data_IF_276251717491
#
_entry.id   IF_276251717491
#
_cell.length_a   1.000
_cell.length_b   1.000
_cell.length_c   1.000
_cell.angle_alpha   90.00
_cell.angle_beta   90.00
_cell.angle_gamma   90.00
#
_symmetry.space_group_name_H-M   'P 1'
#
loop_
_entity.id
_entity.type
_entity.pdbx_description
1 polymer ?
#
# COMPACT_ATOMS: atom_id res chain seq x y z
N UNK A 1 -6.06 -3.82 -6.90
CA UNK A 1 -5.92 -3.21 -8.12
C UNK A 1 -4.57 -3.59 -8.73
N UNK A 2 -3.24 -3.34 -8.37
CA UNK A 2 -2.14 -3.92 -8.86
C UNK A 2 -1.94 -5.41 -9.20
N UNK A 3 -1.96 -6.29 -7.90
CA UNK A 3 -2.62 -7.48 -7.90
C UNK A 3 -3.76 -8.18 -9.07
N UNK A 4 -4.37 -7.39 -9.48
CA UNK A 4 -5.54 -7.91 -10.00
C UNK A 4 -5.25 -7.36 -11.95
N UNK A 5 -4.39 -6.33 -11.90
CA UNK A 5 -4.06 -6.41 -13.05
C UNK A 5 -2.94 -7.47 -13.59
N UNK A 6 -2.53 -8.49 -13.13
CA UNK A 6 -1.69 -9.29 -13.55
C UNK A 6 -0.18 -8.96 -14.00
N UNK A 7 -0.12 -7.59 -14.00
CA UNK A 7 1.37 -6.78 -14.54
C UNK A 7 2.27 -6.85 -13.47
N UNK A 8 2.00 -7.17 -12.04
CA UNK A 8 2.78 -7.03 -10.87
C UNK A 8 2.83 -8.68 -10.58
N UNK A 9 3.89 -8.89 -10.13
CA UNK A 9 3.77 -9.44 -8.84
C UNK A 9 4.46 -8.64 -7.36
N UNK A 10 3.74 -8.77 -6.62
CA UNK A 10 3.67 -8.02 -5.70
C UNK A 10 3.83 -8.64 -4.43
N UNK A 11 5.22 -8.50 -4.13
CA UNK A 11 5.76 -8.77 -2.86
C UNK A 11 5.44 -8.25 -1.34
N UNK A 12 4.90 -8.23 -0.18
CA UNK A 12 5.09 -7.90 1.31
C UNK A 12 6.10 -8.01 1.19
N UNK A 13 7.17 -6.53 2.38
CA UNK A 13 8.34 -6.25 2.85
C UNK A 13 8.03 -6.04 3.95
N UNK A 14 7.02 -5.88 4.90
CA UNK A 14 6.33 -5.27 6.05
C UNK A 14 6.30 -5.97 7.10
N UNK A 15 5.74 -7.37 6.71
CA UNK A 15 5.64 -8.67 7.31
C UNK A 15 6.80 -9.74 8.07
N UNK A 16 8.20 -8.23 8.17
CA UNK A 16 9.39 -9.40 8.28
C UNK A 16 9.36 -9.88 9.62
N UNK A 17 8.52 -9.72 10.24
CA UNK A 17 8.84 -10.90 11.80
C UNK A 17 8.20 -11.76 11.55
N UNK A 18 7.12 -12.69 10.98
CA UNK A 18 6.79 -13.46 10.39
C UNK A 18 7.69 -14.25 9.65
N UNK A 19 8.02 -13.70 8.74
CA UNK A 19 9.26 -14.34 7.68
C UNK A 19 10.66 -14.60 8.80
N UNK A 20 10.96 -13.95 9.26
CA UNK A 20 12.17 -13.94 10.09
C UNK A 20 11.90 -15.76 11.10
N UNK A 21 10.75 -15.28 11.87
CA UNK A 21 10.43 -16.14 12.78
C UNK A 21 10.37 -17.38 11.72
N UNK A 22 9.73 -17.94 10.77
CA UNK A 22 9.80 -19.22 9.92
C UNK A 22 10.93 -19.27 9.17
N UNK A 23 11.86 -18.49 9.15
CA UNK A 23 13.24 -18.79 8.72
C UNK A 23 14.10 -19.49 9.83
N UNK A 24 13.95 -18.84 11.23
CA UNK A 24 14.94 -19.31 12.27
C UNK A 24 14.46 -20.82 12.50
N UNK A 25 12.64 -21.40 12.34
CA UNK A 25 12.49 -22.67 12.50
C UNK A 25 13.09 -23.62 11.39
N UNK A 26 13.40 -23.22 10.06
CA UNK A 26 13.73 -24.37 9.27
C UNK A 26 15.60 -23.50 9.33
N UNK A 27 15.84 -23.24 10.07
CA UNK A 27 17.32 -22.82 10.17
C UNK A 27 17.57 -24.08 11.82
N UNK A 28 17.22 -23.94 12.69
CA UNK A 28 16.94 -24.86 13.90
C UNK A 28 17.27 -26.33 14.23
N UNK A 29 17.73 -26.79 12.63
CA UNK A 29 17.82 -28.38 12.37
C UNK A 29 17.34 -29.09 12.70
N UNK A 30 15.71 -28.98 12.50
CA UNK A 30 14.93 -29.89 12.69
C UNK A 30 14.51 -29.50 11.21
N UNK A 31 14.60 -29.14 10.38
CA UNK A 31 13.92 -28.74 8.95
C UNK A 31 14.48 -30.04 7.97
N UNK A 32 13.97 -30.15 7.02
CA UNK A 32 14.24 -31.17 6.24
C UNK A 32 14.76 -30.46 4.98
N UNK A 33 16.69 -31.23 4.47
CA UNK A 33 16.93 -30.37 3.85
C UNK A 33 16.31 -30.03 2.45
N UNK A 34 15.07 -30.25 1.85
CA UNK A 34 14.22 -29.51 0.76
C UNK A 34 13.83 -28.15 1.40
N UNK A 35 13.70 -28.38 2.80
CA UNK A 35 12.74 -26.64 3.88
C UNK A 35 14.04 -25.18 3.13
N UNK A 36 15.28 -25.93 3.37
CA UNK A 36 16.09 -25.13 3.58
C UNK A 36 16.36 -24.44 1.92
N UNK A 37 16.40 -25.44 1.06
CA UNK A 37 16.58 -25.01 -0.61
C UNK A 37 15.02 -23.88 -0.58
N UNK A 38 14.30 -24.14 -0.20
CA UNK A 38 12.97 -22.91 -0.17
C UNK A 38 13.37 -21.54 0.24
N UNK A 39 13.76 -21.66 1.48
CA UNK A 39 14.19 -20.15 1.91
C UNK A 39 15.68 -19.54 0.80
N UNK A 40 16.13 -20.13 -0.11
CA UNK A 40 17.27 -20.03 -1.35
C UNK A 40 16.52 -18.73 -2.35
N UNK A 41 15.15 -19.45 -2.67
CA UNK A 41 14.17 -18.49 -4.14
C UNK A 41 13.39 -17.56 -3.27
N UNK A 42 13.76 -16.59 -2.09
CA UNK A 42 13.31 -15.20 -2.02
C UNK A 42 13.48 -14.43 -3.58
N UNK A 43 12.58 -14.33 -3.80
CA UNK A 43 12.15 -12.92 -5.11
C UNK A 43 13.18 -11.90 -4.58
N UNK A 44 14.24 -11.31 -5.89
CA UNK A 44 14.33 -10.04 -5.96
C UNK A 44 13.02 -9.54 -6.52
N UNK A 45 13.08 -8.28 -6.20
CA UNK A 45 11.93 -7.54 -6.49
C UNK A 45 13.02 -6.17 -8.04
N UNK A 46 12.76 -6.41 -8.77
CA UNK A 46 12.67 -4.87 -10.14
C UNK A 46 12.35 -3.76 -9.79
N UNK A 47 11.02 -3.64 -9.05
CA UNK A 47 10.49 -2.34 -8.70
C UNK A 47 10.46 -2.64 -6.83
N UNK A 48 10.43 -1.08 -6.80
CA UNK A 48 9.70 -0.55 -5.10
C UNK A 48 8.48 0.42 -4.89
N UNK A 49 7.84 0.54 -4.69
CA UNK A 49 7.02 1.53 -4.35
C UNK A 49 7.28 1.87 -3.11
N UNK A 50 7.55 3.30 -3.12
CA UNK A 50 7.11 3.71 -1.86
C UNK A 50 6.25 5.27 -1.75
N UNK A 51 5.64 5.14 -0.33
CA UNK A 51 4.59 5.97 -0.08
C UNK A 51 4.36 6.54 0.85
N UNK A 52 4.00 7.93 1.40
CA UNK A 52 4.00 8.84 2.61
C UNK A 52 2.72 9.73 2.60
N UNK A 53 2.06 9.92 3.51
CA UNK A 53 0.87 10.77 4.02
C UNK A 53 1.65 11.91 4.39
N UNK A 54 1.42 12.80 2.75
CA UNK A 54 2.60 14.25 3.36
C UNK A 54 1.41 15.47 3.80
N UNK A 55 -0.14 15.13 3.83
CA UNK A 55 -0.74 16.07 4.64
C UNK A 55 -1.97 15.37 4.94
N UNK A 56 -2.75 15.49 6.17
CA UNK A 56 -3.84 15.53 6.42
C UNK A 56 -4.54 15.91 7.00
N UNK A 57 -5.79 16.67 6.60
CA UNK A 57 -6.71 17.88 7.26
C UNK A 57 -8.02 17.25 7.18
N UNK A 58 -8.80 17.41 8.35
CA UNK A 58 -10.27 17.25 8.36
C UNK A 58 -11.15 18.38 9.01
N UNK A 59 -12.49 18.40 8.59
CA UNK A 59 -13.24 19.45 8.62
C UNK A 59 -14.70 18.54 9.01
N UNK A 60 -15.26 18.80 9.73
CA UNK A 60 -16.75 18.42 10.35
C UNK A 60 -17.79 19.53 9.90
N UNK A 61 -18.78 19.06 9.29
CA UNK A 61 -19.97 20.55 8.91
C UNK A 61 -21.27 19.44 9.51
N UNK A 62 -21.92 20.47 10.54
CA UNK A 62 -23.20 20.22 11.33
C UNK A 62 -24.49 20.91 10.01
N UNK A 63 -25.22 19.76 9.49
CA UNK A 63 -26.31 20.28 9.36
C UNK A 63 -27.28 21.16 10.10
N UNK A 64 -27.52 21.99 9.96
CA UNK A 64 -28.45 22.55 10.55
C UNK A 64 -30.18 22.52 10.91
N UNK A 65 -30.79 21.63 9.48
CA UNK A 65 -31.65 21.28 8.95
C UNK A 65 -31.88 20.02 9.72
N UNK A 66 -30.86 19.23 9.66
CA UNK A 66 -31.04 17.60 10.09
C UNK A 66 -30.53 17.06 11.35
N UNK A 67 -29.61 17.63 11.61
CA UNK A 67 -28.60 17.91 12.86
C UNK A 67 -27.34 16.42 13.05
N UNK A 68 -27.46 16.59 11.39
CA UNK A 68 -26.42 15.36 11.22
C UNK A 68 -25.19 16.33 10.85
N UNK A 69 -24.18 15.47 11.22
CA UNK A 69 -22.78 15.69 10.81
C UNK A 69 -21.87 14.90 9.97
N UNK A 70 -21.20 15.39 9.23
CA UNK A 70 -20.30 15.24 7.88
C UNK A 70 -18.55 15.24 8.64
N UNK A 71 -18.15 14.40 8.21
CA UNK A 71 -17.14 14.37 8.34
C UNK A 71 -16.16 14.53 7.12
N UNK A 72 -15.43 15.61 6.45
CA UNK A 72 -14.78 15.64 5.55
C UNK A 72 -13.14 15.29 5.34
N UNK A 73 -12.13 14.95 4.87
CA UNK A 73 -10.69 14.68 5.19
C UNK A 73 -10.31 14.90 3.78
N UNK A 74 -9.13 16.36 3.32
CA UNK A 74 -8.67 16.37 2.66
C UNK A 74 -7.04 15.24 2.77
N UNK A 75 -6.84 14.24 2.04
CA UNK A 75 -5.44 13.65 2.42
C UNK A 75 -4.59 13.86 1.18
N UNK A 76 -3.22 14.04 1.32
CA UNK A 76 -1.92 14.41 0.27
C UNK A 76 -0.99 12.91 0.43
N UNK A 77 -1.00 11.99 -0.58
CA UNK A 77 0.16 11.08 -0.90
C UNK A 77 0.92 11.32 -1.54
N UNK A 78 2.35 11.17 -1.29
CA UNK A 78 3.46 11.22 -2.13
C UNK A 78 3.23 9.93 -2.34
N UNK A 79 4.09 9.28 -3.80
CA UNK A 79 3.92 7.83 -3.82
C UNK A 79 5.52 8.13 -4.92
N UNK A 80 6.23 6.81 -5.18
CA UNK A 80 6.96 7.09 -6.34
C UNK A 80 7.07 5.02 -6.39
N UNK A 81 7.51 5.06 -7.45
CA UNK A 81 8.26 3.39 -8.12
C UNK A 81 9.77 4.03 -8.56
N UNK A 82 10.46 2.73 -8.07
CA UNK A 82 11.85 2.67 -8.31
C UNK A 82 12.48 1.68 -8.73
N UNK A 83 13.38 1.54 -9.91
CA UNK A 83 14.04 0.48 -10.29
C UNK A 83 15.28 -0.20 -8.47
N UNK A 84 14.84 -1.19 -8.19
CA UNK A 84 15.50 -1.41 -7.21
C UNK A 84 17.09 -1.54 -7.90
N UNK A 85 17.57 -1.89 -8.90
CA UNK A 85 18.75 -1.88 -8.89
C UNK A 85 19.67 -0.49 -9.14
N UNK A 86 19.29 0.15 -9.45
CA UNK A 86 19.41 1.28 -9.50
C UNK A 86 19.21 2.73 -8.75
N UNK A 87 17.92 2.45 -7.88
CA UNK A 87 17.20 3.24 -7.62
C UNK A 87 16.55 4.61 -8.26
N UNK A 88 16.68 3.92 -9.88
CA UNK A 88 16.06 5.36 -10.67
C UNK A 88 14.83 5.34 -10.08
N UNK A 89 14.10 6.56 -10.27
CA UNK A 89 13.02 6.64 -10.17
C UNK A 89 12.17 6.79 -11.33
N UNK A 90 10.91 5.59 -11.47
CA UNK A 90 10.69 5.61 -12.99
C UNK A 90 9.04 6.43 -13.06
N UNK A 91 8.71 6.41 -11.73
CA UNK A 91 7.28 7.40 -11.72
C UNK A 91 7.37 7.95 -10.63
N UNK A 92 6.75 8.95 -10.22
CA UNK A 92 6.36 9.78 -8.85
C UNK A 92 5.36 10.44 -9.30
N UNK A 93 4.33 11.02 -8.07
CA UNK A 93 3.29 11.58 -8.39
C UNK A 93 2.81 11.81 -6.85
N UNK A 94 2.13 12.82 -6.82
CA UNK A 94 1.33 13.57 -5.24
C UNK A 94 0.09 13.43 -5.77
N UNK A 95 -0.82 12.43 -5.21
CA UNK A 95 -2.20 13.16 -4.81
C UNK A 95 -2.55 13.41 -4.07
N UNK A 96 -3.63 14.27 -4.10
CA UNK A 96 -4.54 15.03 -3.24
C UNK A 96 -5.87 14.80 -3.31
N UNK A 97 -6.63 14.34 -2.26
CA UNK A 97 -7.70 13.65 -2.80
C UNK A 97 -8.76 14.30 -1.29
N UNK A 98 -9.86 14.78 -1.38
CA UNK A 98 -11.36 14.89 -0.66
C UNK A 98 -11.77 13.80 -0.35
N UNK A 99 -12.48 13.53 0.54
CA UNK A 99 -13.21 12.43 0.69
C UNK A 99 -13.73 12.30 1.57
N UNK A 100 -15.10 11.54 1.69
CA UNK A 100 -16.38 11.84 3.52
C UNK A 100 -16.05 10.60 3.99
N UNK A 101 -16.40 11.16 5.38
CA UNK A 101 -16.11 9.96 6.08
C UNK A 101 -17.44 9.69 6.83
N UNK A 102 -18.17 8.43 6.75
CA UNK A 102 -19.14 8.36 7.11
C UNK A 102 -19.85 8.43 8.61
N UNK A 103 -18.86 8.12 9.58
CA UNK A 103 -18.46 8.13 10.93
C UNK A 103 -17.04 8.26 11.31
N UNK A 104 -17.41 7.83 12.47
CA UNK A 104 -15.54 7.82 13.24
C UNK A 104 -14.66 6.04 13.18
N UNK A 105 -16.11 5.62 12.53
CA UNK A 105 -15.13 4.00 12.49
C UNK A 105 -14.50 3.73 11.30
N UNK A 106 -12.84 3.24 11.36
CA UNK A 106 -12.35 2.75 10.30
C UNK A 106 -12.65 1.41 9.32
N UNK A 107 -13.60 1.12 10.15
CA UNK A 107 -14.32 -0.40 9.13
C UNK A 107 -15.81 0.55 8.02
N UNK A 108 -16.12 1.73 8.56
CA UNK A 108 -17.26 2.15 8.25
C UNK A 108 -16.78 3.03 6.98
N UNK A 109 -15.40 3.83 6.76
CA UNK A 109 -14.66 4.35 5.83
C UNK A 109 -13.50 3.83 5.13
N UNK A 110 -13.63 2.64 5.50
CA UNK A 110 -12.43 0.92 4.34
C UNK A 110 -12.95 1.74 2.98
N UNK A 111 -13.91 2.08 2.13
CA UNK A 111 -14.56 2.11 1.04
C UNK A 111 -13.54 4.08 0.75
N UNK A 112 -13.35 4.72 1.59
CA UNK A 112 -12.84 5.88 1.35
C UNK A 112 -11.25 5.67 0.98
N UNK A 113 -10.93 4.58 2.21
CA UNK A 113 -9.33 4.19 1.56
C UNK A 113 -8.68 3.71 0.77
N UNK A 114 -10.14 2.94 0.01
CA UNK A 114 -10.00 2.16 -1.37
C UNK A 114 -10.19 2.62 -2.20
N UNK A 115 -10.76 3.98 -2.09
CA UNK A 115 -10.86 5.30 -3.25
C UNK A 115 -9.46 5.61 -3.60
N UNK A 116 -9.31 6.18 -2.59
CA UNK A 116 -7.17 6.86 -2.46
C UNK A 116 -6.26 5.58 -3.22
N UNK A 117 -5.89 4.51 -2.48
CA UNK A 117 -5.57 3.41 -3.23
C UNK A 117 -5.59 2.93 -4.34
N UNK A 118 -7.11 2.69 -4.77
CA UNK A 118 -7.51 2.35 -6.41
C UNK A 118 -6.78 3.43 -7.84
N UNK A 119 -6.77 4.97 -6.99
CA UNK A 119 -6.46 5.89 -7.57
C UNK A 119 -5.10 6.04 -7.89
N UNK A 120 -4.18 5.09 -7.12
CA UNK A 120 -2.51 5.83 -6.55
C UNK A 120 -2.14 3.93 -7.87
N UNK A 121 -2.84 2.87 -7.54
CA UNK A 121 -3.14 1.86 -8.43
C UNK A 121 -3.28 2.19 -9.84
N UNK A 122 -4.03 2.74 -10.17
CA UNK A 122 -4.05 3.15 -11.65
C UNK A 122 -3.42 4.21 -12.08
N UNK A 123 -2.56 5.42 -11.66
CA UNK A 123 -1.88 6.06 -11.69
C UNK A 123 -0.45 5.55 -12.36
N UNK A 124 0.13 4.02 -11.15
CA UNK A 124 1.03 3.60 -11.22
C UNK A 124 0.66 2.40 -13.07
N UNK A 125 -0.22 1.99 -12.84
CA UNK A 125 -0.18 1.20 -14.03
C UNK A 125 -0.32 1.79 -15.46
N UNK A 126 -0.90 2.88 -15.39
CA UNK A 126 -1.10 3.84 -16.47
C UNK A 126 0.79 4.28 -16.75
N UNK A 127 1.41 4.77 -15.68
CA UNK A 127 2.92 4.97 -15.81
C UNK A 127 3.72 4.00 -16.58
N UNK A 128 3.74 2.72 -16.09
CA UNK A 128 4.70 1.61 -15.88
C UNK A 128 4.08 0.89 -17.27
N UNK A 129 3.04 1.13 -17.10
CA UNK A 129 2.61 -0.66 -18.00
C UNK A 129 0.98 0.33 -18.88
N UNK A 130 1.24 0.94 -19.81
CA UNK A 130 0.12 1.73 -20.67
C UNK A 130 -0.80 0.93 -21.48
#
# INVERSE_FOLDING_TARGET
DLLQSRKFNVLDRDSSGYYEMEKALIKSGDAASDEVYKLKNVLATDYILLFSISGLEGKQKTSNLTGKSKTEIEVIVDYRVLLFATRQIKFSNTLSMKVNLKDNSLSANEAALKQIANRIAGDILNAIYP
#
